data_IF_868267478992
#
_entry.id   IF_868267478992
#
_cell.length_a   1.000
_cell.length_b   1.000
_cell.length_c   1.000
_cell.angle_alpha   90.00
_cell.angle_beta   90.00
_cell.angle_gamma   90.00
#
_symmetry.space_group_name_H-M   'P 1'
#
loop_
_entity.id
_entity.type
_entity.pdbx_description
1 polymer ?
#
# COMPACT_ATOMS: atom_id res chain seq x y z
N UNK A 1 20.32 -91.42 22.67
CA UNK A 1 19.36 -91.82 23.04
C UNK A 1 18.93 -91.90 24.09
N UNK A 2 18.32 -90.63 24.60
CA UNK A 2 17.71 -91.06 25.93
C UNK A 2 16.14 -91.42 26.00
N UNK A 3 15.82 -92.49 26.27
CA UNK A 3 14.45 -93.41 25.37
C UNK A 3 13.33 -93.06 26.26
N UNK A 4 12.75 -91.32 26.74
CA UNK A 4 12.03 -90.81 27.67
C UNK A 4 10.86 -91.68 26.63
N UNK A 5 10.49 -92.15 25.50
CA UNK A 5 9.63 -92.70 25.16
C UNK A 5 8.71 -93.94 24.98
N UNK A 6 9.82 -94.80 26.24
CA UNK A 6 9.40 -96.52 25.78
C UNK A 6 7.78 -96.07 27.37
N UNK A 7 8.07 -95.40 28.54
CA UNK A 7 6.53 -95.85 29.11
C UNK A 7 5.26 -94.82 28.42
N UNK A 8 5.24 -94.41 27.64
CA UNK A 8 4.58 -93.64 27.16
C UNK A 8 3.77 -94.53 25.87
N UNK A 9 4.78 -95.76 25.48
CA UNK A 9 4.10 -96.63 24.40
C UNK A 9 3.62 -97.76 25.03
N UNK A 10 4.19 -98.29 26.32
CA UNK A 10 3.55 -99.25 27.74
C UNK A 10 2.21 -98.87 27.95
N UNK A 11 1.49 -97.64 28.10
CA UNK A 11 0.43 -97.00 28.29
C UNK A 11 -0.52 -97.51 27.05
N UNK A 12 -0.08 -97.30 26.05
CA UNK A 12 -0.90 -97.20 24.87
C UNK A 12 -1.45 -98.76 24.49
N UNK A 13 -0.93 -99.21 25.15
CA UNK A 13 -1.05 -101.11 25.03
C UNK A 13 -0.25 -101.63 23.91
N UNK A 14 1.36 -101.46 23.51
CA UNK A 14 1.83 -101.66 22.58
C UNK A 14 2.86 -102.72 23.01
N UNK A 15 2.41 -104.13 23.46
CA UNK A 15 3.33 -105.36 24.30
C UNK A 15 3.81 -106.32 22.79
N UNK A 16 3.65 -106.13 21.65
CA UNK A 16 4.78 -106.81 20.88
C UNK A 16 4.64 -106.10 19.51
N UNK A 17 5.69 -106.53 19.36
CA UNK A 17 6.39 -106.04 17.94
C UNK A 17 5.51 -105.44 16.34
N UNK A 18 4.74 -106.91 16.06
CA UNK A 18 3.35 -106.53 15.21
C UNK A 18 2.55 -104.81 15.35
N UNK A 19 2.40 -105.20 16.31
CA UNK A 19 1.39 -103.40 17.16
C UNK A 19 2.26 -102.65 17.10
N UNK A 20 3.68 -102.50 17.23
CA UNK A 20 4.26 -101.23 16.70
C UNK A 20 4.64 -100.70 15.37
N UNK A 21 4.76 -101.74 14.60
CA UNK A 21 4.68 -101.61 13.12
C UNK A 21 3.80 -101.12 12.30
N UNK A 22 2.12 -101.57 12.78
CA UNK A 22 0.94 -100.96 12.54
C UNK A 22 1.23 -99.68 12.90
N UNK A 23 1.06 -99.36 14.03
CA UNK A 23 1.11 -98.01 14.80
C UNK A 23 2.44 -96.89 13.62
N UNK A 24 3.52 -97.41 13.69
CA UNK A 24 4.18 -96.57 12.34
C UNK A 24 3.81 -96.52 11.41
N UNK A 25 3.09 -97.62 10.50
CA UNK A 25 2.10 -97.15 9.70
C UNK A 25 1.27 -96.12 9.53
N UNK A 26 0.22 -96.62 10.86
CA UNK A 26 -0.56 -95.43 10.63
C UNK A 26 -0.29 -93.92 11.00
N UNK A 27 0.39 -94.09 11.48
CA UNK A 27 2.06 -92.76 12.08
C UNK A 27 1.86 -92.12 10.51
N UNK A 28 2.71 -92.88 9.99
CA UNK A 28 3.06 -93.06 8.49
C UNK A 28 1.60 -92.10 7.60
N UNK A 29 0.85 -92.87 7.62
CA UNK A 29 0.02 -92.75 6.55
C UNK A 29 -1.25 -91.76 6.78
N UNK A 30 -0.90 -91.09 8.18
CA UNK A 30 -1.45 -90.17 9.11
C UNK A 30 -0.72 -89.13 8.58
N UNK A 31 0.19 -88.59 8.64
CA UNK A 31 1.27 -88.03 8.08
C UNK A 31 1.32 -87.47 6.39
N UNK A 32 1.27 -88.31 5.73
CA UNK A 32 0.93 -88.37 4.45
C UNK A 32 -0.50 -87.73 4.15
N UNK A 33 -1.81 -88.33 5.10
CA UNK A 33 -3.08 -87.51 4.54
C UNK A 33 -3.08 -86.05 5.40
N UNK A 34 -2.82 -86.00 5.78
CA UNK A 34 -2.22 -84.37 6.96
C UNK A 34 -1.18 -83.76 5.77
N UNK A 35 -0.17 -84.17 5.38
CA UNK A 35 0.18 -82.95 4.57
C UNK A 35 -0.58 -82.65 3.07
N UNK A 36 -1.17 -83.82 2.33
CA UNK A 36 -2.21 -83.55 1.35
C UNK A 36 -3.63 -83.14 1.53
N UNK A 37 -4.02 -82.85 2.81
CA UNK A 37 -5.46 -82.30 3.39
C UNK A 37 -4.78 -81.10 2.96
N UNK A 38 -4.17 -80.35 4.21
CA UNK A 38 -3.36 -79.11 4.94
C UNK A 38 -2.55 -78.32 3.60
N UNK A 39 -1.74 -78.82 2.76
CA UNK A 39 -1.46 -78.84 1.17
C UNK A 39 -2.36 -78.13 0.57
N UNK A 40 -3.49 -78.61 0.03
CA UNK A 40 -4.29 -78.01 -0.43
C UNK A 40 -5.17 -76.62 0.05
N UNK A 41 -5.44 -76.77 0.63
CA UNK A 41 -5.60 -75.87 1.68
C UNK A 41 -4.98 -74.61 2.05
N UNK A 42 -3.72 -74.91 2.19
CA UNK A 42 -2.74 -73.72 1.99
C UNK A 42 -2.49 -73.16 0.96
N UNK A 43 -2.69 -74.22 -0.23
CA UNK A 43 -2.50 -73.32 -1.72
C UNK A 43 -3.77 -72.75 -2.09
N UNK A 44 -4.57 -72.94 -1.41
CA UNK A 44 -6.00 -71.84 -1.70
C UNK A 44 -5.84 -71.14 -0.65
N UNK A 45 -5.52 -70.71 0.40
CA UNK A 45 -5.34 -69.88 1.22
C UNK A 45 -4.03 -68.73 0.68
N UNK A 46 -2.78 -69.30 0.07
CA UNK A 46 -2.30 -68.04 -0.77
C UNK A 46 -2.75 -67.87 -1.50
N UNK A 47 -3.32 -68.27 -2.65
CA UNK A 47 -4.12 -67.93 -3.94
C UNK A 47 -5.16 -66.79 -3.38
N UNK A 48 -5.88 -67.01 -2.31
CA UNK A 48 -7.19 -65.97 -1.47
C UNK A 48 -6.18 -64.67 -1.37
N UNK A 49 -5.02 -64.80 -0.31
CA UNK A 49 -4.32 -64.00 0.32
C UNK A 49 -3.37 -63.13 -0.77
N UNK A 50 -2.81 -63.48 -2.26
CA UNK A 50 -2.24 -63.23 -3.13
C UNK A 50 -3.60 -62.50 -4.02
N UNK A 51 -4.88 -62.55 -4.08
CA UNK A 51 -5.75 -61.88 -4.90
C UNK A 51 -6.08 -60.57 -4.14
N UNK A 52 -6.13 -60.92 -2.59
CA UNK A 52 -6.81 -60.06 -1.81
C UNK A 52 -5.70 -58.82 -2.09
N UNK A 53 -4.35 -59.35 -1.95
CA UNK A 53 -2.81 -58.27 -1.83
C UNK A 53 -2.92 -57.21 -2.96
N UNK A 54 -3.25 -58.12 -4.23
CA UNK A 54 -2.86 -57.55 -5.35
C UNK A 54 -4.87 -56.48 -5.73
N UNK A 55 -5.81 -57.19 -5.25
CA UNK A 55 -6.99 -56.33 -4.81
C UNK A 55 -6.38 -55.01 -4.58
N UNK A 56 -6.08 -55.05 -2.92
CA UNK A 56 -5.65 -53.50 -2.10
C UNK A 56 -4.51 -52.84 -2.79
N UNK A 57 -3.82 -53.46 -3.11
CA UNK A 57 -2.65 -52.58 -4.25
C UNK A 57 -3.20 -51.99 -5.29
N UNK A 58 -4.40 -52.41 -6.10
CA UNK A 58 -4.88 -52.02 -7.17
C UNK A 58 -6.03 -50.48 -6.34
N UNK A 59 -6.63 -50.51 -5.43
CA UNK A 59 -7.48 -49.70 -4.68
C UNK A 59 -6.52 -48.61 -4.35
N UNK A 60 -5.27 -49.04 -3.80
CA UNK A 60 -4.57 -48.01 -3.02
C UNK A 60 -3.67 -47.30 -4.69
N UNK A 61 -3.92 -47.76 -5.52
CA UNK A 61 -2.90 -46.74 -6.59
C UNK A 61 -4.18 -45.70 -6.92
N UNK A 62 -4.98 -46.51 -6.97
CA UNK A 62 -6.83 -45.68 -7.21
C UNK A 62 -6.77 -44.55 -6.75
N UNK A 63 -6.99 -44.88 -5.30
CA UNK A 63 -7.09 -43.80 -4.13
C UNK A 63 -5.55 -42.71 -4.26
N UNK A 64 -4.86 -42.80 -4.59
CA UNK A 64 -3.47 -42.17 -5.12
C UNK A 64 -3.73 -40.74 -5.96
N UNK A 65 -4.26 -41.74 -7.06
CA UNK A 65 -4.13 -41.41 -8.05
C UNK A 65 -5.54 -39.94 -8.27
N UNK A 66 -6.63 -39.96 -7.33
CA UNK A 66 -7.57 -39.34 -6.56
C UNK A 66 -6.89 -38.42 -6.41
N UNK A 67 -6.16 -38.51 -5.46
CA UNK A 67 -5.80 -37.48 -4.33
C UNK A 67 -4.99 -36.56 -5.09
N UNK A 68 -4.01 -37.21 -6.02
CA UNK A 68 -2.95 -36.22 -6.63
C UNK A 68 -3.33 -35.58 -7.66
N UNK A 69 -5.24 -35.81 -8.48
CA UNK A 69 -5.99 -35.02 -9.24
C UNK A 69 -6.07 -33.97 -8.81
N UNK A 70 -6.96 -34.31 -6.98
CA UNK A 70 -7.55 -33.27 -6.68
C UNK A 70 -6.55 -32.49 -6.29
N UNK A 71 -5.46 -32.58 -5.98
CA UNK A 71 -4.00 -32.04 -5.29
C UNK A 71 -3.89 -30.79 -6.33
N UNK A 72 -3.80 -31.93 -7.56
CA UNK A 72 -3.17 -31.07 -8.84
C UNK A 72 -4.54 -29.59 -9.36
N UNK A 73 -5.60 -30.31 -9.27
CA UNK A 73 -6.98 -29.13 -9.31
C UNK A 73 -7.15 -27.79 -8.18
N UNK A 74 -7.04 -28.55 -7.25
CA UNK A 74 -6.76 -27.75 -5.83
C UNK A 74 -5.30 -26.20 -6.26
N UNK A 75 -4.14 -26.69 -6.60
CA UNK A 75 -3.52 -26.32 -7.16
C UNK A 75 -3.59 -24.90 -8.33
N UNK A 76 -3.61 -25.61 -9.21
CA UNK A 76 -4.71 -25.04 -10.41
C UNK A 76 -5.58 -24.01 -9.80
N UNK A 77 -6.70 -23.97 -9.46
CA UNK A 77 -7.36 -23.26 -9.05
C UNK A 77 -7.10 -22.16 -7.96
N UNK A 78 -6.22 -21.81 -6.68
CA UNK A 78 -4.97 -21.84 -6.21
C UNK A 78 -4.41 -20.46 -6.60
N UNK A 79 -3.71 -20.99 -8.14
CA UNK A 79 -2.93 -20.08 -8.68
C UNK A 79 -3.30 -19.00 -9.89
N UNK A 80 -4.75 -19.72 -10.05
CA UNK A 80 -5.91 -18.86 -11.08
C UNK A 80 -6.24 -17.73 -9.75
N UNK A 81 -6.83 -18.06 -8.96
CA UNK A 81 -6.96 -16.61 -8.25
C UNK A 81 -5.95 -16.31 -7.50
N UNK A 82 -4.84 -16.50 -7.12
CA UNK A 82 -3.71 -15.35 -6.98
C UNK A 82 -3.65 -14.82 -8.02
N UNK A 83 -3.28 -15.08 -9.03
CA UNK A 83 -3.24 -14.52 -10.78
C UNK A 83 -4.11 -12.77 -10.82
N UNK A 84 -5.56 -13.76 -10.52
CA UNK A 84 -6.42 -12.76 -10.72
C UNK A 84 -6.73 -12.02 -9.55
N UNK A 85 -6.42 -11.95 -8.22
CA UNK A 85 -6.11 -10.95 -7.29
C UNK A 85 -5.11 -10.34 -8.00
N UNK A 86 -3.87 -10.86 -8.08
CA UNK A 86 -2.72 -9.79 -8.48
C UNK A 86 -3.22 -8.75 -9.55
N UNK A 87 -3.85 -9.05 -10.74
CA UNK A 87 -4.18 -8.54 -11.97
C UNK A 87 -5.00 -7.55 -11.22
N UNK A 88 -6.00 -7.92 -10.61
CA UNK A 88 -7.18 -6.59 -9.81
C UNK A 88 -6.33 -5.42 -9.35
N UNK A 89 -5.41 -6.12 -8.00
CA UNK A 89 -4.61 -5.11 -7.25
C UNK A 89 -3.86 -4.14 -8.82
N UNK A 90 -2.80 -4.37 -9.17
CA UNK A 90 -2.20 -4.15 -10.05
C UNK A 90 -3.04 -2.70 -10.80
N UNK A 91 -4.62 -3.41 -11.58
CA UNK A 91 -4.88 -2.39 -11.84
C UNK A 91 -5.48 -1.44 -11.03
N UNK A 92 -6.15 -1.90 -9.92
CA UNK A 92 -6.38 -0.63 -8.95
C UNK A 92 -5.27 0.49 -8.37
N UNK A 93 -3.56 -0.10 -8.23
CA UNK A 93 -2.79 0.27 -8.26
C UNK A 93 -2.55 1.71 -9.33
N UNK A 94 -2.74 1.02 -10.41
CA UNK A 94 -2.11 2.03 -11.61
C UNK A 94 -3.31 3.09 -12.30
N UNK A 95 -4.90 2.76 -11.48
CA UNK A 95 -5.73 3.59 -11.29
C UNK A 95 -5.37 5.10 -10.33
N UNK A 96 -5.30 4.52 -9.11
CA UNK A 96 -4.53 5.37 -7.98
C UNK A 96 -3.16 6.26 -8.40
N UNK A 97 -2.48 5.43 -9.21
CA UNK A 97 -1.43 6.29 -9.83
C UNK A 97 -1.39 6.85 -10.59
N UNK A 98 -2.66 6.68 -11.54
CA UNK A 98 -3.05 7.68 -12.73
C UNK A 98 -3.59 9.14 -11.72
N UNK A 99 -4.71 9.04 -11.04
CA UNK A 99 -5.37 9.90 -10.36
C UNK A 99 -4.34 10.87 -9.64
N UNK A 100 -3.67 10.32 -8.94
CA UNK A 100 -2.73 11.08 -8.00
C UNK A 100 -1.37 11.62 -9.04
N UNK A 101 -1.06 10.84 -9.68
CA UNK A 101 0.11 11.94 -10.99
C UNK A 101 -1.00 12.98 -11.62
N UNK A 102 -2.06 12.85 -11.83
CA UNK A 102 -2.88 13.97 -12.33
C UNK A 102 -3.32 15.17 -11.19
N UNK A 103 -3.81 14.82 -10.06
CA UNK A 103 -3.83 15.49 -9.28
C UNK A 103 -2.52 16.64 -8.84
N UNK A 104 -1.27 16.21 -8.68
CA UNK A 104 -0.24 16.33 -8.21
C UNK A 104 0.59 17.20 -9.61
N UNK A 105 0.14 17.17 -10.87
CA UNK A 105 0.37 17.91 -12.07
C UNK A 105 -0.51 19.10 -11.82
N UNK A 106 -1.56 19.21 -11.69
CA UNK A 106 -2.57 19.70 -11.71
C UNK A 106 -1.72 21.10 -10.42
N UNK A 107 -1.82 20.62 -9.12
CA UNK A 107 -1.68 21.32 -7.87
C UNK A 107 -0.23 21.59 -8.19
N UNK A 108 0.99 20.81 -9.06
CA UNK A 108 2.04 21.53 -9.02
C UNK A 108 2.03 23.16 -9.79
N UNK A 109 1.04 23.14 -11.11
CA UNK A 109 0.82 24.27 -11.82
C UNK A 109 0.07 25.62 -10.94
N UNK A 110 -0.96 25.20 -9.96
CA UNK A 110 -1.59 25.97 -9.48
C UNK A 110 -0.64 26.65 -8.65
N UNK A 111 0.39 25.93 -7.73
CA UNK A 111 1.81 26.09 -6.74
C UNK A 111 2.48 27.41 -7.38
N UNK A 112 2.56 26.99 -8.75
CA UNK A 112 3.94 27.71 -9.62
C UNK A 112 3.27 29.17 -10.08
N UNK A 113 1.83 29.05 -10.57
CA UNK A 113 1.09 29.90 -10.85
C UNK A 113 1.03 31.03 -9.54
N UNK A 114 0.12 30.37 -8.37
CA UNK A 114 0.02 31.25 -7.36
C UNK A 114 1.17 32.08 -6.83
N UNK A 115 2.48 31.26 -6.74
CA UNK A 115 3.67 31.66 -6.27
C UNK A 115 4.29 33.26 -6.95
N UNK A 116 3.77 33.08 -8.26
CA UNK A 116 4.53 34.13 -9.71
C UNK A 116 3.05 35.00 -9.58
N UNK A 117 2.04 34.76 -9.11
CA UNK A 117 1.24 36.12 -8.09
C UNK A 117 1.64 36.65 -7.37
N UNK A 118 1.79 36.02 -5.90
CA UNK A 118 2.42 36.98 -4.67
C UNK A 118 3.53 37.13 -4.84
N UNK A 119 4.53 36.76 -6.09
CA UNK A 119 5.69 37.48 -6.36
C UNK A 119 5.69 38.82 -6.78
N UNK A 120 5.17 38.64 -7.88
CA UNK A 120 4.46 39.97 -8.43
C UNK A 120 3.99 41.28 -7.78
N UNK A 121 2.98 40.79 -6.93
CA UNK A 121 2.52 41.59 -5.85
C UNK A 121 3.11 42.28 -5.26
N UNK A 122 4.24 41.61 -4.05
CA UNK A 122 5.26 41.92 -3.18
C UNK A 122 5.66 43.33 -4.11
N UNK A 123 6.36 43.10 -5.51
CA UNK A 123 6.88 43.51 -5.93
C UNK A 123 6.17 45.11 -6.43
N UNK A 124 5.14 44.98 -6.78
CA UNK A 124 4.07 46.30 -7.19
C UNK A 124 3.81 47.17 -5.79
N UNK A 125 3.65 46.14 -5.04
CA UNK A 125 3.18 46.87 -3.40
C UNK A 125 4.84 47.62 -2.99
N UNK A 126 6.06 46.83 -3.27
CA UNK A 126 7.12 47.73 -2.75
C UNK A 126 7.22 48.77 -3.81
N UNK A 127 7.24 48.37 -5.13
CA UNK A 127 7.31 49.98 -5.95
C UNK A 127 6.09 50.92 -5.45
N UNK A 128 4.91 50.67 -5.18
CA UNK A 128 4.18 51.41 -3.90
C UNK A 128 4.46 52.08 -2.98
N UNK A 129 4.90 51.73 -2.10
CA UNK A 129 5.39 52.11 -0.78
C UNK A 129 6.85 52.39 -0.97
N UNK A 130 7.85 52.50 -1.80
CA UNK A 130 9.22 53.05 -2.02
C UNK A 130 9.10 54.31 -1.03
N UNK A 131 10.45 54.74 -0.49
CA UNK A 131 10.80 55.78 0.38
C UNK A 131 11.37 56.23 -0.81
N UNK A 132 12.04 56.26 -1.56
CA UNK A 132 12.52 57.01 -3.33
C UNK A 132 11.86 56.79 -4.11
N UNK A 133 11.26 57.24 -4.71
CA UNK A 133 10.57 57.07 -6.49
C UNK A 133 11.13 58.06 -7.68
N UNK A 134 11.27 57.34 -8.38
CA UNK A 134 11.86 57.75 -9.65
C UNK A 134 10.71 58.47 -10.03
N UNK A 135 10.76 59.88 -10.56
CA UNK A 135 9.52 60.94 -11.68
C UNK A 135 10.13 60.75 -12.70
N UNK A 136 9.53 60.84 -14.02
CA UNK A 136 9.44 61.29 -14.95
C UNK A 136 9.37 62.57 -15.71
N UNK A 137 8.05 62.71 -15.26
CA UNK A 137 7.06 63.76 -15.99
C UNK A 137 6.35 63.98 -14.98
N UNK A 138 5.31 63.39 -14.53
CA UNK A 138 4.37 63.91 -13.80
C UNK A 138 4.22 62.94 -12.44
N UNK A 139 4.41 63.27 -11.21
CA UNK A 139 4.56 62.71 -9.79
C UNK A 139 2.98 62.25 -9.83
N UNK A 140 2.04 63.05 -10.08
CA UNK A 140 0.91 62.52 -9.11
C UNK A 140 0.11 61.00 -10.60
N UNK A 141 0.53 61.90 -11.47
CA UNK A 141 -0.12 60.88 -12.60
C UNK A 141 0.68 58.90 -12.37
N UNK A 142 2.06 59.25 -12.20
CA UNK A 142 2.98 57.80 -12.08
C UNK A 142 3.05 57.40 -10.98
N UNK A 143 2.64 58.15 -9.75
CA UNK A 143 1.94 57.51 -8.50
C UNK A 143 0.19 57.00 -8.64
N UNK A 144 -0.38 57.44 -9.29
CA UNK A 144 -2.25 56.94 -9.73
C UNK A 144 -1.47 55.15 -10.67
N UNK A 145 -0.67 55.42 -11.09
CA UNK A 145 -0.14 54.11 -12.05
C UNK A 145 0.26 53.35 -11.21
N UNK A 146 1.41 53.46 -10.19
CA UNK A 146 1.66 52.63 -8.98
C UNK A 146 0.66 52.01 -8.26
N UNK A 147 -0.13 52.86 -7.78
CA UNK A 147 -1.35 52.28 -6.71
C UNK A 147 -2.06 51.47 -7.93
N UNK A 148 -2.67 51.42 -9.05
CA UNK A 148 -3.39 51.18 -9.91
C UNK A 148 -2.90 49.53 -10.06
N UNK A 149 -1.28 49.50 -10.49
CA UNK A 149 -0.97 48.46 -10.97
C UNK A 149 -0.66 47.48 -9.24
N UNK A 150 -0.89 48.16 -8.26
CA UNK A 150 -0.86 47.39 -6.81
C UNK A 150 -2.25 46.97 -6.84
N UNK A 151 -3.16 47.43 -6.89
CA UNK A 151 -4.58 47.23 -6.68
C UNK A 151 -4.66 45.98 -7.53
N UNK A 152 -4.46 45.77 -8.97
CA UNK A 152 -4.50 45.06 -9.86
C UNK A 152 -3.74 43.51 -9.62
N UNK A 153 -2.85 43.66 -9.40
CA UNK A 153 -2.29 42.70 -8.99
C UNK A 153 -2.89 42.19 -7.79
N UNK A 154 -3.00 43.00 -7.15
CA UNK A 154 -4.09 42.05 -5.74
C UNK A 154 -5.20 41.45 -6.08
N UNK A 155 -5.89 42.22 -6.94
CA UNK A 155 -7.09 41.14 -7.01
C UNK A 155 -6.77 39.97 -8.02
N UNK A 156 -5.80 39.97 -8.83
CA UNK A 156 -5.39 39.05 -9.92
C UNK A 156 -5.23 37.45 -8.88
N UNK A 157 -4.11 37.89 -7.72
CA UNK A 157 -3.52 36.96 -6.50
C UNK A 157 -4.83 36.27 -5.81
N UNK A 158 -6.06 37.40 -5.57
CA UNK A 158 -7.45 37.27 -4.21
C UNK A 158 -8.16 36.25 -5.53
N UNK A 159 -8.30 36.38 -6.51
CA UNK A 159 -9.25 35.70 -7.59
C UNK A 159 -8.34 34.65 -8.06
N UNK A 160 -7.51 34.48 -8.20
CA UNK A 160 -6.30 32.91 -8.59
C UNK A 160 -6.47 32.39 -7.05
N UNK A 161 -6.54 32.52 -6.36
CA UNK A 161 -6.23 32.12 -5.11
C UNK A 161 -7.79 31.46 -4.48
N UNK A 162 -8.78 31.87 -4.48
CA UNK A 162 -10.34 31.89 -4.40
C UNK A 162 -11.12 30.67 -5.47
N UNK A 163 -10.35 31.00 -6.56
CA UNK A 163 -10.88 30.00 -7.64
C UNK A 163 -10.20 28.48 -7.74
N UNK A 164 -9.12 28.55 -6.60
CA UNK A 164 -7.85 27.20 -6.84
C UNK A 164 -7.72 27.06 -5.41
N UNK A 165 -8.43 27.63 -4.21
CA UNK A 165 -8.34 27.24 -2.70
C UNK A 165 -8.51 25.76 -2.14
N UNK A 166 -8.89 24.82 -2.94
CA UNK A 166 -9.17 23.23 -3.00
C UNK A 166 -7.62 22.63 -3.28
N UNK A 167 -7.09 23.19 -3.67
CA UNK A 167 -5.82 22.45 -3.79
C UNK A 167 -4.63 22.81 -2.54
N UNK A 168 -5.10 23.25 -1.67
CA UNK A 168 -4.23 24.02 -0.79
C UNK A 168 -4.69 23.00 0.69
N UNK A 169 -3.94 22.91 1.46
CA UNK A 169 -4.40 22.28 2.72
C UNK A 169 -4.95 23.89 3.96
N UNK A 170 -5.60 23.41 4.89
CA UNK A 170 -6.16 24.80 5.47
C UNK A 170 -5.22 25.35 6.41
N UNK A 171 -3.82 24.92 6.00
CA UNK A 171 -3.10 25.64 7.12
C UNK A 171 -2.46 26.82 6.18
N UNK A 172 -1.90 26.24 5.02
CA UNK A 172 -1.80 27.58 3.72
C UNK A 172 -2.81 28.26 3.24
N UNK A 173 -4.01 27.86 3.36
CA UNK A 173 -5.23 28.48 3.39
C UNK A 173 -4.99 29.84 4.39
N UNK A 174 -4.66 29.81 5.53
CA UNK A 174 -4.91 30.51 6.52
C UNK A 174 -3.71 31.24 6.36
N UNK A 175 -2.34 30.76 5.97
CA UNK A 175 -1.80 31.47 5.40
C UNK A 175 -1.53 32.76 4.56
N UNK A 176 -2.30 32.37 3.48
CA UNK A 176 -2.50 33.25 2.13
C UNK A 176 -3.62 34.14 2.59
N UNK A 177 -4.62 33.88 3.73
CA UNK A 177 -5.16 34.64 3.99
C UNK A 177 -5.00 35.94 4.71
N UNK A 178 -3.73 35.07 5.70
CA UNK A 178 -3.47 36.41 6.61
C UNK A 178 -2.11 37.52 5.69
N UNK A 179 -1.81 36.90 4.44
CA UNK A 179 -0.87 37.74 3.78
C UNK A 179 -1.65 38.66 2.82
N UNK A 180 -3.16 37.92 2.67
CA UNK A 180 -4.11 39.04 1.72
C UNK A 180 -4.57 40.06 2.43
N UNK A 181 -4.66 39.95 3.75
CA UNK A 181 -5.20 41.04 4.63
C UNK A 181 -3.90 42.07 5.13
N UNK A 182 -3.00 41.46 5.43
CA UNK A 182 -1.64 42.41 5.53
C UNK A 182 -1.79 43.27 4.31
N UNK A 183 -1.79 42.94 3.07
CA UNK A 183 -1.85 43.96 1.62
C UNK A 183 -2.76 44.41 1.74
N UNK A 184 -4.14 44.02 1.84
CA UNK A 184 -4.89 45.04 2.10
C UNK A 184 -4.74 46.38 3.13
N UNK A 185 -4.24 46.03 4.34
CA UNK A 185 -4.26 46.76 5.26
C UNK A 185 -2.92 48.18 4.49
N UNK A 186 -1.86 47.51 4.22
CA UNK A 186 -1.22 48.57 3.55
C UNK A 186 -1.59 48.84 2.56
N UNK A 187 -2.33 48.96 1.48
CA UNK A 187 -3.19 49.45 0.51
C UNK A 187 -4.07 50.38 1.50
N UNK A 188 -5.08 50.19 1.93
CA UNK A 188 -5.66 51.19 3.21
C UNK A 188 -5.23 52.25 3.71
N UNK A 189 -3.45 52.14 4.44
CA UNK A 189 -2.96 52.89 5.32
C UNK A 189 -2.29 53.96 4.21
N UNK A 190 -1.96 53.58 3.16
CA UNK A 190 -0.95 54.14 2.24
C UNK A 190 -2.10 55.27 1.80
N UNK A 191 -3.28 55.15 1.16
CA UNK A 191 -4.22 55.92 0.68
C UNK A 191 -4.58 56.40 1.60
N UNK A 192 -5.27 56.30 2.72
CA UNK A 192 -5.16 57.19 3.61
C UNK A 192 -4.14 58.31 3.96
N UNK A 193 -3.25 58.08 3.91
CA UNK A 193 -1.65 59.07 4.18
C UNK A 193 -1.87 59.87 2.69
N UNK A 194 -2.10 59.34 2.32
CA UNK A 194 -2.43 60.50 0.75
C UNK A 194 -3.51 61.39 0.70
N UNK A 195 -4.61 60.63 1.52
CA UNK A 195 -6.08 61.72 1.51
C UNK A 195 -6.19 62.91 2.28
N UNK A 196 -5.12 62.39 3.91
CA UNK A 196 -4.78 63.19 4.58
C UNK A 196 -3.51 64.86 4.25
N UNK A 197 -4.53 65.40 3.54
CA UNK A 197 -3.61 66.76 3.22
C UNK A 197 -2.36 67.46 4.38
N UNK A 198 -2.43 68.76 4.17
CA UNK A 198 -0.96 69.65 4.98
C UNK A 198 -1.80 69.22 6.75
N UNK A 199 -2.65 69.13 7.08
CA UNK A 199 -3.13 69.21 8.41
C UNK A 199 -2.62 68.28 9.54
N UNK A 200 -1.91 67.46 9.65
CA UNK A 200 -1.20 67.23 10.61
C UNK A 200 -0.01 65.70 10.02
N UNK A 201 1.44 66.25 9.48
CA UNK A 201 2.51 65.93 9.18
C UNK A 201 2.74 64.34 10.13
N UNK A 202 2.50 64.86 11.51
CA UNK A 202 2.88 63.59 12.33
C UNK A 202 2.28 61.83 11.84
N UNK A 203 0.82 62.32 11.92
CA UNK A 203 -0.36 61.55 11.72
C UNK A 203 0.36 60.69 10.20
N UNK A 204 0.15 61.49 8.82
CA UNK A 204 1.05 60.30 7.61
C UNK A 204 2.06 60.23 7.68
N UNK A 205 2.78 60.66 8.50
CA UNK A 205 4.40 60.12 8.93
C UNK A 205 4.38 58.56 9.76
N UNK A 206 3.88 58.75 10.52
CA UNK A 206 3.26 57.24 11.17
C UNK A 206 2.51 56.26 10.38
N UNK A 207 2.00 56.59 9.44
CA UNK A 207 1.02 55.97 9.04
C UNK A 207 2.05 55.19 7.45
N UNK A 208 3.03 55.98 6.92
CA UNK A 208 3.62 55.96 6.12
C UNK A 208 5.01 54.75 6.62
N UNK A 209 5.29 54.81 7.70
CA UNK A 209 5.93 54.42 9.03
C UNK A 209 5.81 53.30 8.51
N UNK A 210 4.28 53.06 9.68
CA UNK A 210 3.62 51.70 9.70
C UNK A 210 3.55 50.67 8.14
N UNK A 211 3.22 51.40 7.24
CA UNK A 211 3.18 50.48 5.46
C UNK A 211 4.03 50.12 5.78
N UNK A 212 5.57 50.83 5.65
CA UNK A 212 6.40 50.65 5.58
C UNK A 212 7.51 49.64 6.21
N UNK A 213 6.81 49.49 7.80
CA UNK A 213 7.20 48.17 8.87
C UNK A 213 6.63 46.85 8.15
N UNK A 214 5.27 47.01 7.70
CA UNK A 214 4.99 45.56 7.52
C UNK A 214 5.10 45.22 5.47
N UNK A 215 5.52 46.22 4.98
CA UNK A 215 5.92 45.74 3.85
C UNK A 215 7.38 45.19 3.97
N UNK A 216 8.41 45.29 4.77
CA UNK A 216 9.99 45.35 5.02
C UNK A 216 10.50 44.08 5.61
N UNK A 217 9.41 44.39 6.89
CA UNK A 217 9.56 43.16 7.94
C UNK A 217 8.78 42.32 7.83
N UNK A 218 7.17 42.57 8.40
CA UNK A 218 6.40 41.63 8.72
C UNK A 218 6.07 40.41 7.32
N UNK A 219 5.70 41.01 6.28
CA UNK A 219 4.90 40.31 4.49
C UNK A 219 6.18 39.58 4.35
N UNK A 220 7.91 39.72 4.03
CA UNK A 220 8.95 38.89 3.63
C UNK A 220 9.48 37.48 4.68
N UNK A 221 9.22 38.02 5.89
CA UNK A 221 8.88 35.83 6.28
C UNK A 221 7.63 34.86 6.09
N UNK A 222 6.75 35.90 6.22
CA UNK A 222 5.42 35.07 5.75
C UNK A 222 5.75 34.37 4.06
N UNK A 223 6.26 35.14 3.18
CA UNK A 223 6.54 35.08 2.33
C UNK A 223 7.48 34.00 1.91
N UNK A 224 8.82 33.88 2.65
CA UNK A 224 9.96 32.89 3.20
C UNK A 224 9.02 31.41 4.00
N UNK A 225 7.74 31.41 4.33
CA UNK A 225 7.88 30.85 4.73
C UNK A 225 6.67 29.63 4.04
N UNK A 226 5.80 30.58 3.15
CA UNK A 226 4.56 30.09 2.26
C UNK A 226 5.66 29.50 0.72
N UNK A 227 6.95 30.20 1.10
CA UNK A 227 7.63 29.80 0.01
C UNK A 227 8.37 28.10 0.10
N UNK A 228 8.89 27.85 1.25
CA UNK A 228 9.18 26.89 2.25
C UNK A 228 8.26 25.31 2.07
N UNK A 229 6.59 25.93 2.23
CA UNK A 229 5.52 24.86 2.36
C UNK A 229 5.27 24.43 0.61
N UNK A 230 5.43 25.48 0.09
CA UNK A 230 5.33 24.99 -2.00
C UNK A 230 6.73 24.16 -2.03
N UNK A 231 7.43 24.88 -1.74
CA UNK A 231 9.17 23.63 -2.37
C UNK A 231 8.50 22.38 -1.43
N UNK A 232 8.12 22.46 -0.23
CA UNK A 232 8.11 20.89 0.46
C UNK A 232 6.70 20.37 -0.60
N UNK A 233 5.69 20.56 -0.63
CA UNK A 233 4.73 20.28 -1.41
C UNK A 233 5.23 20.00 -2.67
N UNK A 234 6.09 20.58 -3.94
CA UNK A 234 6.63 20.11 -4.89
C UNK A 234 7.55 18.71 -4.53
N UNK A 235 8.17 18.85 -3.19
CA UNK A 235 9.23 17.95 -2.88
C UNK A 235 10.93 18.22 -3.59
N UNK A 236 10.93 19.83 -3.90
CA UNK A 236 11.99 20.37 -4.30
C UNK A 236 12.76 20.52 -3.12
N UNK A 237 14.09 20.49 -2.53
CA UNK A 237 15.02 20.37 -1.88
C UNK A 237 15.87 21.70 -1.69
#
# INVERSE_FOLDING_TARGET
MDFRWIPFLAELGVSTVPVAVVLLIVIFLGRQLIVYFFGEAIEVKKLELSKSLENNRLDLNKQLEMYRNELAEKTEVYKNNLNRLLETHKSELNLINLKTSKLYEKQSLVIAELYKLISRLNRSFNDMTALMKFVVSDSEKEEQERINKATKDFNAFIEFFTDNRIFFSESICVDIDNLSNLYRDVHWDYLDSKNYGNTEFLIKKGLLDEVRKKTQEVIPPILSNLQSQFRNILSVK
#
